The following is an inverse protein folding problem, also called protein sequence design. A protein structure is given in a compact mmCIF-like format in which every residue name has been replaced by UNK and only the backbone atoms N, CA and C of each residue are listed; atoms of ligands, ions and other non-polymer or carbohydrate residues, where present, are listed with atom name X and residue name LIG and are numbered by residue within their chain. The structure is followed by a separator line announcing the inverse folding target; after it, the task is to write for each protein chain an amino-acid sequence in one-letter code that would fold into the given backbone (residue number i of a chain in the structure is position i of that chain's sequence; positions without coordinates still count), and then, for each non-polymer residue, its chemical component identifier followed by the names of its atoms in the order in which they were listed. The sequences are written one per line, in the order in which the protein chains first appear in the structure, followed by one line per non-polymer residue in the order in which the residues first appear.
data_IF_563553914782
#
_entry.id   IF_563553914782
#
_cell.length_a   1.000
_cell.length_b   1.000
_cell.length_c   1.000
_cell.angle_alpha   90.00
_cell.angle_beta   90.00
_cell.angle_gamma   90.00
#
_symmetry.space_group_name_H-M   'P 1'
#
loop_
_entity.id
_entity.type
_entity.pdbx_description
1 polymer ?
#
# COMPACT_ATOMS: atom_id res chain seq x y z
N UNK A 1 -16.28 -37.63 -4.43
CA UNK A 1 -15.12 -37.83 -4.00
C UNK A 1 -14.42 -35.88 -3.91
N UNK A 2 -14.93 -35.66 -2.47
CA UNK A 2 -14.60 -34.61 -1.80
C UNK A 2 -13.56 -33.52 -2.32
N UNK A 3 -13.25 -32.70 -2.87
CA UNK A 3 -12.30 -31.80 -3.39
C UNK A 3 -11.28 -31.71 -2.17
N UNK A 4 -10.27 -31.72 -2.00
CA UNK A 4 -9.59 -31.48 -0.71
C UNK A 4 -9.75 -29.87 -0.35
N UNK A 5 -10.16 -29.55 1.32
CA UNK A 5 -10.16 -28.20 1.33
C UNK A 5 -8.67 -27.91 1.20
N UNK A 6 -8.77 -27.00 0.39
CA UNK A 6 -7.84 -26.01 0.25
C UNK A 6 -7.80 -25.10 1.16
N UNK A 7 -7.30 -25.42 2.53
CA UNK A 7 -7.46 -24.29 3.63
C UNK A 7 -7.59 -22.77 2.99
N UNK A 8 -8.20 -22.00 2.20
CA UNK A 8 -8.16 -20.48 2.11
C UNK A 8 -7.25 -19.85 3.15
N UNK A 9 -6.13 -19.67 2.84
CA UNK A 9 -4.84 -19.17 4.05
C UNK A 9 -5.76 -18.05 4.62
N UNK A 10 -5.71 -17.59 6.02
CA UNK A 10 -6.60 -16.25 6.16
C UNK A 10 -5.44 -15.21 6.16
N UNK A 11 -6.68 -13.82 5.27
CA UNK A 11 -5.84 -12.66 4.64
C UNK A 11 -5.07 -12.58 6.02
N UNK A 12 -4.73 -12.14 7.45
CA UNK A 12 -4.07 -11.82 8.61
C UNK A 12 -2.82 -12.52 8.70
N UNK A 13 -2.87 -13.75 7.73
CA UNK A 13 -1.26 -14.34 7.94
C UNK A 13 -0.41 -13.36 7.05
N UNK A 14 -0.51 -12.89 5.87
CA UNK A 14 0.09 -12.71 4.65
C UNK A 14 1.32 -11.44 5.08
N UNK A 15 0.45 -10.33 6.19
CA UNK A 15 1.70 -9.57 6.64
C UNK A 15 2.67 -10.07 6.97
N UNK A 16 2.64 -11.54 7.73
CA UNK A 16 3.74 -11.84 8.55
C UNK A 16 4.19 -12.56 7.13
N UNK A 17 3.88 -12.96 6.32
CA UNK A 17 4.33 -13.75 5.19
C UNK A 17 5.13 -12.79 4.22
N UNK A 18 4.77 -11.66 4.20
CA UNK A 18 5.73 -10.90 3.56
C UNK A 18 6.95 -10.20 4.45
N UNK A 19 7.07 -10.29 5.51
CA UNK A 19 8.29 -10.04 6.45
C UNK A 19 9.18 -11.03 6.52
N UNK A 20 8.43 -12.19 6.15
CA UNK A 20 9.40 -13.64 6.22
C UNK A 20 10.08 -14.11 4.82
N UNK A 21 8.85 -13.72 3.62
CA UNK A 21 9.75 -13.45 2.40
C UNK A 21 10.56 -12.61 2.41
N UNK A 22 10.73 -11.12 2.38
CA UNK A 22 11.71 -10.55 2.74
C UNK A 22 13.08 -10.56 3.47
N UNK A 23 12.38 -11.21 4.08
CA UNK A 23 13.91 -12.33 4.83
C UNK A 23 14.75 -13.04 4.55
N UNK A 24 14.02 -13.94 3.37
CA UNK A 24 14.59 -15.43 3.34
C UNK A 24 14.84 -15.54 1.44
N UNK A 25 14.59 -13.94 0.85
CA UNK A 25 15.31 -13.90 -0.40
C UNK A 25 15.75 -11.76 -0.05
N UNK A 26 16.76 -12.31 0.47
CA UNK A 26 17.09 -10.67 0.41
C UNK A 26 17.90 -9.98 -0.64
N UNK A 27 18.48 -10.67 -1.74
CA UNK A 27 19.33 -10.19 -2.85
C UNK A 27 18.69 -9.69 -4.11
N UNK A 28 17.43 -10.16 -4.42
CA UNK A 28 16.60 -9.51 -5.14
C UNK A 28 15.44 -8.37 -5.17
N UNK A 29 14.71 -8.19 -3.93
CA UNK A 29 14.30 -7.51 -3.11
C UNK A 29 14.97 -6.10 -2.34
N UNK A 30 15.50 -6.49 -1.29
CA UNK A 30 16.08 -5.60 -0.90
C UNK A 30 16.62 -4.44 -1.17
N UNK A 31 17.31 -4.11 -2.45
CA UNK A 31 17.86 -3.38 -3.14
C UNK A 31 16.18 -1.95 -3.36
N UNK A 32 15.55 -3.16 -3.86
CA UNK A 32 14.35 -2.32 -4.48
C UNK A 32 13.21 -1.25 -3.20
N UNK A 33 13.80 -2.25 -2.25
CA UNK A 33 12.89 -2.36 -0.76
C UNK A 33 13.13 -1.33 0.45
N UNK A 34 15.31 -0.92 0.40
CA UNK A 34 15.79 -0.50 0.91
C UNK A 34 16.21 1.19 0.34
N UNK A 35 16.50 0.96 -1.26
CA UNK A 35 16.35 2.17 -2.34
C UNK A 35 15.58 3.16 -1.45
N UNK A 36 14.36 3.59 -1.13
CA UNK A 36 13.34 4.53 -1.26
C UNK A 36 13.42 4.83 0.42
N UNK A 37 13.76 4.12 1.23
CA UNK A 37 14.68 4.46 2.60
C UNK A 37 15.30 5.16 2.62
N UNK A 38 16.63 4.43 2.11
CA UNK A 38 17.84 5.71 1.47
C UNK A 38 17.86 6.59 0.93
N UNK A 39 16.70 6.72 0.04
CA UNK A 39 16.43 8.41 -0.62
C UNK A 39 15.85 9.21 0.12
N UNK A 40 14.63 8.62 0.94
CA UNK A 40 14.07 9.51 1.42
C UNK A 40 14.68 10.17 3.13
N UNK A 41 15.77 8.80 3.67
CA UNK A 41 16.92 9.88 4.72
C UNK A 41 17.63 10.86 4.01
N UNK A 42 18.57 10.47 2.53
CA UNK A 42 19.65 11.56 2.12
C UNK A 42 18.26 12.88 1.73
N UNK A 43 17.18 13.15 1.23
CA UNK A 43 16.37 13.72 0.65
C UNK A 43 15.65 14.40 2.51
N UNK A 44 15.55 14.11 3.47
CA UNK A 44 15.40 14.43 5.26
C UNK A 44 16.49 15.66 5.46
N UNK A 45 17.85 15.20 5.42
CA UNK A 45 19.11 15.58 5.67
C UNK A 45 18.90 16.85 4.88
N UNK A 46 19.09 16.31 3.48
CA UNK A 46 18.80 18.26 2.51
C UNK A 46 18.05 18.46 2.85
N UNK A 47 16.32 18.62 2.83
CA UNK A 47 15.56 19.62 3.32
C UNK A 47 15.53 19.87 4.49
N UNK A 48 16.05 19.73 5.84
CA UNK A 48 16.42 20.21 7.15
C UNK A 48 17.75 21.23 7.06
N UNK A 49 18.36 20.52 6.05
CA UNK A 49 20.09 21.37 6.11
C UNK A 49 19.56 22.57 4.66
N UNK A 50 19.11 22.73 4.15
CA UNK A 50 18.46 23.47 3.27
C UNK A 50 17.12 24.68 4.20
N UNK A 51 16.52 24.02 4.86
CA UNK A 51 15.32 25.10 5.64
C UNK A 51 16.10 25.72 6.52
N UNK A 52 16.94 25.25 7.52
CA UNK A 52 17.84 25.96 8.17
C UNK A 52 19.04 26.49 7.74
N UNK A 53 19.64 26.61 6.36
CA UNK A 53 20.94 27.59 5.47
C UNK A 53 19.84 29.03 4.82
N UNK A 54 19.13 28.15 4.08
CA UNK A 54 18.16 29.26 3.33
C UNK A 54 16.68 29.87 3.66
N UNK A 55 15.38 29.07 4.57
CA UNK A 55 14.68 29.83 5.00
C UNK A 55 14.62 30.37 6.37
N UNK A 56 15.28 29.58 7.11
CA UNK A 56 15.30 30.33 8.73
C UNK A 56 15.85 31.89 8.46
N UNK A 57 17.20 32.30 7.96
CA UNK A 57 17.28 33.45 8.01
C UNK A 57 16.74 34.37 6.93
N UNK A 58 15.94 34.11 6.16
CA UNK A 58 14.80 34.48 5.60
C UNK A 58 13.91 34.97 6.08
N UNK A 59 13.16 34.35 7.02
CA UNK A 59 12.41 34.26 7.77
C UNK A 59 12.43 35.09 9.22
N UNK A 60 13.82 34.74 9.68
CA UNK A 60 14.45 36.04 10.73
C UNK A 60 13.90 37.47 10.19
N UNK A 61 14.97 37.68 9.25
CA UNK A 61 15.09 38.71 8.72
C UNK A 61 13.79 39.83 8.41
N UNK A 62 13.09 38.92 7.86
CA UNK A 62 11.48 39.25 7.62
C UNK A 62 10.79 39.72 9.26
N UNK A 63 11.34 38.94 10.07
CA UNK A 63 10.00 39.31 11.50
C UNK A 63 11.14 40.43 11.85
N UNK A 64 12.05 40.47 12.26
CA UNK A 64 12.96 41.75 12.40
C UNK A 64 12.15 43.20 11.90
N UNK A 65 12.40 43.01 10.29
CA UNK A 65 12.06 43.87 9.37
C UNK A 65 10.35 44.40 10.10
N UNK A 66 10.17 43.32 10.03
CA UNK A 66 8.58 43.79 11.07
C UNK A 66 8.52 44.48 12.06
N UNK A 67 9.46 44.55 13.26
CA UNK A 67 9.65 45.34 14.39
C UNK A 67 8.86 43.94 15.36
N UNK A 68 9.54 42.66 15.27
CA UNK A 68 8.71 41.72 16.16
C UNK A 68 10.21 41.55 17.02
N UNK A 69 9.89 41.25 18.68
CA UNK A 69 11.22 41.07 19.67
C UNK A 69 11.85 40.12 18.61
N UNK A 70 13.14 40.25 19.21
CA UNK A 70 14.24 39.35 18.12
C UNK A 70 14.25 37.62 19.01
N UNK A 71 13.73 37.53 20.33
CA UNK A 71 13.49 36.18 20.71
C UNK A 71 12.30 35.74 20.41
N UNK A 72 11.32 36.06 19.65
CA UNK A 72 10.27 36.11 19.20
C UNK A 72 10.26 35.21 17.83
N UNK A 73 11.26 35.97 17.49
CA UNK A 73 11.47 36.51 15.60
C UNK A 73 12.29 34.94 15.71
N UNK A 74 13.36 34.38 16.26
CA UNK A 74 14.28 33.36 16.88
C UNK A 74 13.35 32.10 17.01
N UNK A 75 12.31 32.34 17.68
CA UNK A 75 10.90 30.88 18.12
C UNK A 75 10.62 30.66 16.98
N UNK A 76 9.82 31.89 16.46
CA UNK A 76 8.65 31.62 15.09
C UNK A 76 9.25 30.70 14.06
N UNK A 77 10.60 31.45 13.77
CA UNK A 77 11.69 31.04 12.68
C UNK A 77 11.53 29.54 13.06
N UNK A 78 12.19 29.51 14.06
CA UNK A 78 12.99 27.58 13.96
C UNK A 78 11.42 27.10 14.29
N UNK A 79 10.55 26.94 14.61
CA UNK A 79 9.26 26.45 14.66
C UNK A 79 8.75 26.51 13.07
N UNK A 80 8.88 27.75 12.21
CA UNK A 80 8.32 27.35 10.89
C UNK A 80 9.08 26.85 9.97
N UNK A 81 10.53 26.38 10.15
CA UNK A 81 11.40 26.01 9.63
C UNK A 81 11.02 24.69 9.58
N UNK A 82 11.31 23.91 11.12
CA UNK A 82 10.86 22.55 10.94
C UNK A 82 9.39 22.49 10.26
N UNK A 83 8.54 23.00 10.67
CA UNK A 83 7.31 22.50 9.79
C UNK A 83 7.30 22.76 8.51
N UNK A 84 7.61 23.20 7.80
CA UNK A 84 8.51 23.59 6.05
C UNK A 84 9.18 22.29 6.14
N UNK A 85 10.33 22.07 6.76
CA UNK A 85 10.77 20.55 6.41
C UNK A 85 10.00 19.51 6.64
N UNK A 86 9.36 19.67 7.49
CA UNK A 86 8.11 18.44 8.12
C UNK A 86 7.43 18.14 6.46
N UNK A 87 6.60 19.35 5.96
CA UNK A 87 6.09 19.64 4.74
C UNK A 87 6.39 19.01 3.50
N UNK A 88 7.57 19.27 3.45
CA UNK A 88 8.89 18.92 1.71
C UNK A 88 8.56 17.88 2.49
N UNK A 89 9.66 16.75 3.19
CA UNK A 89 9.18 15.70 3.23
C UNK A 89 7.95 14.75 2.95
N UNK A 90 6.91 15.14 3.69
CA UNK A 90 5.59 14.94 3.39
C UNK A 90 5.08 14.50 1.78
N UNK A 91 5.88 15.79 1.46
CA UNK A 91 5.42 15.78 -0.15
C UNK A 91 5.92 14.93 -1.07
N UNK A 92 7.34 14.60 -0.55
CA UNK A 92 8.31 13.79 -0.94
C UNK A 92 8.14 12.50 -0.99
N UNK A 93 7.73 12.04 0.44
CA UNK A 93 6.95 10.87 0.23
C UNK A 93 6.05 10.72 0.19
N UNK A 94 5.30 10.95 -0.24
CA UNK A 94 4.17 10.96 -1.10
C UNK A 94 4.07 10.95 -2.35
N UNK A 95 4.71 11.39 -2.90
CA UNK A 95 5.51 11.07 -4.33
C UNK A 95 6.53 9.53 -4.61
N UNK A 96 7.49 9.41 -3.44
CA UNK A 96 8.04 8.34 -3.93
C UNK A 96 7.77 7.40 -3.36
N UNK A 97 6.72 7.01 -2.50
CA UNK A 97 6.27 5.97 -1.89
C UNK A 97 5.15 5.38 -2.87
N UNK A 98 4.62 5.80 -3.92
CA UNK A 98 3.63 5.14 -5.19
C UNK A 98 4.55 4.51 -6.32
N UNK A 99 5.57 5.39 -6.91
CA UNK A 99 6.70 4.67 -7.08
C UNK A 99 7.51 3.96 -7.08
N UNK A 100 8.37 3.74 -5.79
CA UNK A 100 8.61 2.60 -5.20
C UNK A 100 7.86 1.62 -4.93
N UNK A 101 6.54 1.87 -4.14
CA UNK A 101 5.89 0.26 -4.14
C UNK A 101 5.06 -0.54 -5.41
N UNK A 102 5.06 0.22 -6.42
CA UNK A 102 5.01 -0.53 -7.99
C UNK A 102 6.26 -1.44 -8.56
N UNK A 103 7.33 -0.73 -7.69
CA UNK A 103 8.74 -1.63 -8.36
C UNK A 103 8.46 -2.57 -7.37
N UNK A 104 8.42 -2.57 -6.50
CA UNK A 104 8.30 -3.59 -5.10
C UNK A 104 7.11 -4.59 -5.55
N UNK A 105 6.25 -3.91 -5.50
CA UNK A 105 4.90 -5.07 -5.41
C UNK A 105 5.64 -6.20 -7.03
N UNK A 106 5.73 -5.52 -8.28
CA UNK A 106 6.00 -6.03 -9.63
C UNK A 106 7.43 -7.29 -9.40
N UNK A 107 8.67 -7.25 -8.48
CA UNK A 107 9.78 -7.54 -8.08
C UNK A 107 9.24 -9.08 -7.24
N UNK A 108 8.13 -8.66 -6.63
CA UNK A 108 7.70 -9.93 -5.53
C UNK A 108 6.52 -10.34 -6.20
N UNK A 109 5.49 -10.18 -7.43
CA UNK A 109 4.98 -10.89 -8.65
C UNK A 109 5.89 -11.50 -9.54
N UNK A 110 6.99 -10.94 -9.72
CA UNK A 110 7.81 -11.48 -10.43
C UNK A 110 8.84 -12.99 -9.83
N UNK A 111 8.78 -12.70 -8.74
CA UNK A 111 9.44 -13.61 -7.90
C UNK A 111 8.57 -14.93 -7.32
N UNK A 112 7.01 -14.66 -7.42
CA UNK A 112 6.09 -15.54 -6.95
C UNK A 112 5.65 -16.65 -8.38
N UNK A 113 6.38 -16.29 -9.33
CA UNK A 113 6.24 -16.48 -11.19
C UNK A 113 4.72 -16.21 -11.44
N UNK A 114 4.62 -14.54 -11.41
CA UNK A 114 3.34 -14.46 -12.00
C UNK A 114 4.08 -13.11 -12.85
N UNK A 115 5.73 -13.75 -13.46
CA UNK A 115 6.21 -12.51 -14.43
C UNK A 115 5.75 -12.49 -15.73
N UNK A 116 5.05 -13.24 -16.21
CA UNK A 116 4.39 -13.11 -17.34
C UNK A 116 3.22 -12.20 -17.08
N UNK A 117 1.97 -12.43 -15.81
CA UNK A 117 1.13 -11.38 -16.47
C UNK A 117 1.85 -9.85 -16.09
N UNK A 118 2.59 -9.55 -15.63
CA UNK A 118 3.61 -7.95 -16.08
C UNK A 118 3.64 -7.19 -17.60
N UNK A 119 4.26 -8.38 -18.22
CA UNK A 119 4.79 -8.38 -19.50
C UNK A 119 3.23 -7.70 -20.95
N UNK A 120 2.13 -8.03 -20.22
CA UNK A 120 1.35 -8.26 -21.38
C UNK A 120 0.64 -6.35 -21.30
N UNK A 121 1.55 -5.36 -20.13
CA UNK A 121 1.05 -3.98 -19.14
C UNK A 121 2.61 -3.32 -19.81
N UNK A 122 3.67 -3.76 -20.69
CA UNK A 122 4.60 -3.20 -20.78
C UNK A 122 4.47 -1.79 -22.06
N UNK A 123 3.60 -1.50 -22.73
CA UNK A 123 3.38 -1.08 -23.56
C UNK A 123 3.28 1.19 -23.47
N UNK A 124 3.21 1.39 -22.04
CA UNK A 124 2.58 2.66 -21.76
C UNK A 124 3.85 3.49 -20.74
N UNK A 125 4.41 4.58 -21.67
CA UNK A 125 5.25 5.11 -20.96
C UNK A 125 5.30 5.90 -19.82
N UNK A 126 6.26 5.02 -18.94
CA UNK A 126 6.88 5.52 -17.37
C UNK A 126 6.40 6.63 -16.89
N UNK A 127 6.57 7.92 -17.42
CA UNK A 127 6.28 8.96 -17.20
C UNK A 127 4.92 9.44 -17.43
N UNK A 128 4.21 9.06 -18.32
CA UNK A 128 2.82 9.19 -18.34
C UNK A 128 2.19 8.74 -16.87
N UNK A 129 2.05 7.26 -16.99
CA UNK A 129 2.10 6.57 -15.72
C UNK A 129 2.28 7.64 -14.33
N UNK A 130 3.48 7.92 -14.27
CA UNK A 130 3.54 8.59 -12.99
C UNK A 130 3.28 10.09 -13.17
N UNK A 131 2.76 10.65 -13.85
CA UNK A 131 2.22 12.03 -13.77
C UNK A 131 0.65 11.56 -14.02
N UNK A 132 0.21 10.43 -13.87
CA UNK A 132 -1.16 10.05 -13.95
C UNK A 132 -1.77 9.83 -12.51
N UNK A 133 -0.23 8.62 -11.86
CA UNK A 133 0.04 8.48 -10.32
C UNK A 133 -0.26 9.73 -9.46
N UNK A 134 0.82 10.39 -10.13
CA UNK A 134 0.51 11.88 -9.43
C UNK A 134 -0.63 12.43 -9.03
N UNK A 135 -1.43 12.56 -9.82
CA UNK A 135 -2.80 13.10 -9.98
C UNK A 135 -4.19 12.21 -9.54
N UNK A 136 -4.44 11.03 -9.62
CA UNK A 136 -5.00 9.89 -9.04
C UNK A 136 -4.28 10.30 -7.56
N UNK A 137 -2.84 10.03 -7.20
CA UNK A 137 -2.10 9.99 -5.70
C UNK A 137 -2.53 10.91 -5.03
N UNK A 138 -2.48 12.48 -5.89
CA UNK A 138 -3.12 13.52 -4.76
C UNK A 138 -4.49 13.42 -4.53
N UNK A 139 -5.51 12.87 -5.55
CA UNK A 139 -7.37 12.75 -4.82
C UNK A 139 -7.21 12.24 -3.54
N UNK A 140 -6.65 10.80 -4.38
CA UNK A 140 -6.55 9.31 -3.02
C UNK A 140 -5.66 9.77 -1.91
N UNK A 141 -4.89 10.63 -2.01
CA UNK A 141 -3.64 10.91 -1.05
C UNK A 141 -5.01 11.77 0.46
N UNK A 142 -5.80 12.81 -0.43
CA UNK A 142 -6.95 13.98 0.06
C UNK A 142 -7.90 13.12 0.73
N UNK A 143 -8.70 12.13 -0.25
CA UNK A 143 -9.39 11.28 0.79
C UNK A 143 -8.86 10.42 1.83
N UNK A 144 -7.65 9.87 1.50
CA UNK A 144 -7.20 9.05 2.62
C UNK A 144 -6.92 9.94 4.11
N UNK A 145 -6.41 11.34 3.46
CA UNK A 145 -6.02 11.76 4.86
C UNK A 145 -7.60 12.35 5.22
N UNK A 146 -8.73 12.63 4.74
CA UNK A 146 -9.65 13.47 5.36
C UNK A 146 -10.20 11.72 5.77
N UNK A 147 -10.42 10.72 5.41
CA UNK A 147 -10.55 9.16 5.68
C UNK A 147 -9.88 9.42 7.28
N UNK A 148 -8.47 9.55 7.40
CA UNK A 148 -7.55 9.53 8.42
C UNK A 148 -7.96 10.19 9.57
N UNK A 149 -8.19 11.41 8.82
CA UNK A 149 -8.70 12.46 10.04
C UNK A 149 -10.16 12.59 10.94
N UNK A 150 -10.76 12.08 10.32
CA UNK A 150 -12.65 11.42 10.26
C UNK A 150 -12.45 10.32 11.11
N UNK A 151 -11.45 9.21 11.11
CA UNK A 151 -10.93 8.19 11.33
C UNK A 151 -10.49 8.53 12.97
N UNK A 152 -9.97 9.38 13.13
CA UNK A 152 -8.70 9.91 14.17
C UNK A 152 -10.11 10.47 15.36
N UNK A 153 -10.88 11.66 14.45
CA UNK A 153 -12.04 12.38 15.45
C UNK A 153 -12.88 10.95 15.95
N UNK A 154 -13.17 10.39 14.90
CA UNK A 154 -14.03 9.19 15.15
C UNK A 154 -13.62 7.78 16.65
N UNK A 155 -12.05 7.61 16.47
CA UNK A 155 -11.44 6.79 17.10
C UNK A 155 -10.68 7.44 18.48
N UNK A 156 -10.44 8.72 18.71
CA UNK A 156 -10.34 9.94 20.08
C UNK A 156 -11.16 9.15 20.92
N UNK A 157 -11.84 9.19 21.42
CA UNK A 157 -12.93 8.75 22.38
C UNK A 157 -12.50 7.19 23.13
N UNK A 158 -12.34 6.48 21.60
CA UNK A 158 -12.04 5.14 21.71
C UNK A 158 -10.73 4.53 22.64
N UNK A 159 -9.73 5.76 22.28
CA UNK A 159 -8.67 5.93 22.73
C UNK A 159 -8.15 5.82 24.24
N UNK A 160 -9.50 6.39 25.03
CA UNK A 160 -9.62 6.43 26.83
C UNK A 160 -9.33 5.22 27.53
N UNK A 161 -9.59 4.12 26.53
CA UNK A 161 -9.45 2.55 26.93
C UNK A 161 -8.27 2.12 25.99
N UNK A 162 -6.88 2.23 26.93
CA UNK A 162 -5.77 1.26 26.69
C UNK A 162 -5.88 0.13 25.97
N UNK A 163 -5.93 -0.62 25.37
CA UNK A 163 -5.85 -1.80 24.38
C UNK A 163 -7.17 -1.71 23.51
N UNK A 164 -8.16 -2.03 23.91
CA UNK A 164 -9.43 -2.00 24.01
C UNK A 164 -9.35 -0.62 22.32
N UNK A 165 -9.42 0.37 22.96
CA UNK A 165 -9.32 0.97 21.86
C UNK A 165 -8.02 1.26 20.95
N UNK A 166 -7.13 0.67 20.76
CA UNK A 166 -5.68 0.35 20.18
C UNK A 166 -6.46 -0.68 19.11
N UNK A 167 -6.70 -1.91 19.64
CA UNK A 167 -7.27 -3.18 18.87
C UNK A 167 -8.44 -2.62 17.74
N UNK A 168 -9.50 -1.72 18.63
CA UNK A 168 -10.82 -1.13 17.47
C UNK A 168 -10.14 -0.41 16.83
N UNK A 169 -9.01 0.99 17.12
CA UNK A 169 -8.40 1.72 16.11
C UNK A 169 -7.61 0.88 15.01
N UNK A 170 -6.86 0.01 15.30
CA UNK A 170 -6.85 -1.31 13.94
C UNK A 170 -7.54 -2.19 13.03
N UNK A 171 -8.66 -2.21 13.61
CA UNK A 171 -9.65 -3.12 13.06
C UNK A 171 -9.98 -1.78 11.92
N UNK A 172 -10.60 -0.64 12.62
CA UNK A 172 -11.51 0.33 11.54
C UNK A 172 -10.65 1.24 10.74
N UNK A 173 -9.02 1.16 10.93
CA UNK A 173 -8.49 1.74 9.92
C UNK A 173 -7.49 0.53 9.55
N UNK A 174 -7.82 -0.63 9.49
CA UNK A 174 -6.77 -1.80 8.69
C UNK A 174 -7.66 -1.44 7.22
N UNK A 175 -8.78 -1.83 7.02
CA UNK A 175 -9.77 -2.06 6.07
C UNK A 175 -9.32 -0.66 4.73
N UNK A 176 -9.31 0.30 4.89
CA UNK A 176 -8.79 1.81 4.37
C UNK A 176 -7.27 1.52 4.07
N UNK A 177 -6.81 0.96 4.92
CA UNK A 177 -5.21 0.44 4.70
C UNK A 177 -4.80 -0.38 3.56
N UNK A 178 -5.70 -1.65 3.81
CA UNK A 178 -5.43 -2.76 3.00
C UNK A 178 -5.80 -2.18 2.10
N UNK A 179 -7.14 -1.47 1.19
CA UNK A 179 -7.84 -1.02 0.26
C UNK A 179 -6.55 -0.17 -0.20
N UNK A 180 -5.86 0.70 0.41
CA UNK A 180 -5.05 2.04 -0.09
C UNK A 180 -3.71 1.03 -0.71
N UNK A 181 -3.36 -0.05 -0.15
CA UNK A 181 -2.05 -1.02 -0.64
C UNK A 181 -2.33 -1.43 -2.07
N UNK A 182 -4.31 -2.40 -1.73
CA UNK A 182 -4.30 -3.23 -3.05
C UNK A 182 -4.54 -2.09 -4.10
N UNK A 183 -5.22 -0.91 -4.37
CA UNK A 183 -5.46 -0.10 -5.04
C UNK A 183 -4.72 0.19 -5.99
N UNK A 184 -3.76 0.24 -6.12
CA UNK A 184 -2.56 0.79 -7.08
C UNK A 184 -2.17 -0.45 -7.97
N UNK A 185 -2.76 -2.06 -7.36
CA UNK A 185 -2.19 -3.49 -8.35
C UNK A 185 -3.66 -3.08 -8.82
N UNK A 186 -4.97 -2.74 -8.25
CA UNK A 186 -5.68 -2.70 -9.05
C UNK A 186 -6.45 -1.79 -10.45
N UNK A 187 -5.61 -0.64 -10.29
CA UNK A 187 -5.66 0.44 -11.11
C UNK A 187 -4.37 0.15 -12.34
N UNK A 188 -3.96 -0.22 -12.07
CA UNK A 188 -2.06 -0.18 -12.57
C UNK A 188 -2.30 -1.62 -13.10
N UNK A 189 -2.42 -2.54 -12.43
CA UNK A 189 -2.09 -4.14 -13.12
C UNK A 189 -3.48 -4.62 -14.11
N UNK A 190 -4.45 -4.27 -13.53
CA UNK A 190 -5.91 -5.21 -13.77
C UNK A 190 -7.12 -3.79 -14.46
N UNK A 191 -6.06 -2.12 -14.39
CA UNK A 191 -6.91 -1.70 -15.00
C UNK A 191 -8.35 -1.30 -14.52
N UNK A 192 -8.48 -1.40 -13.22
CA UNK A 192 -10.07 -1.22 -12.80
C UNK A 192 -10.11 -0.08 -12.49
N UNK A 193 -11.33 0.76 -12.99
CA UNK A 193 -11.35 1.65 -12.24
C UNK A 193 -11.52 2.11 -10.62
N UNK A 194 -11.15 3.36 -10.11
CA UNK A 194 -11.04 3.59 -8.46
C UNK A 194 -12.49 2.97 -7.72
N UNK A 195 -13.33 3.58 -8.25
CA UNK A 195 -14.99 2.77 -8.00
C UNK A 195 -14.97 1.24 -8.13
N UNK A 196 -14.31 0.45 -9.09
CA UNK A 196 -14.68 -0.98 -9.36
C UNK A 196 -13.92 -1.19 -8.28
N UNK A 197 -12.98 -1.23 -7.96
CA UNK A 197 -11.93 -1.52 -6.76
C UNK A 197 -12.23 -1.27 -5.36
N UNK A 198 -12.79 -0.28 -5.19
CA UNK A 198 -14.01 -0.25 -4.20
C UNK A 198 -14.88 -0.77 -3.84
N UNK A 199 -15.44 -1.42 -4.67
CA UNK A 199 -17.13 -2.02 -4.70
C UNK A 199 -16.18 -3.54 -4.69
N UNK A 200 -15.41 -4.10 -4.91
CA UNK A 200 -14.55 -5.19 -5.03
C UNK A 200 -14.22 -5.36 -3.30
N UNK A 201 -13.83 -4.16 -3.15
CA UNK A 201 -13.05 -4.29 -1.62
C UNK A 201 -14.35 -3.82 -0.37
N UNK A 202 -15.56 -3.79 -0.88
CA UNK A 202 -16.33 -3.51 0.11
C UNK A 202 -17.27 -5.03 0.08
N UNK A 203 -17.25 -5.66 -1.49
CA UNK A 203 -17.94 -7.06 -0.92
C UNK A 203 -16.82 -7.65 -0.20
N UNK A 204 -15.92 -7.39 -0.23
CA UNK A 204 -14.57 -8.86 0.57
C UNK A 204 -14.39 -8.23 1.72
N UNK A 205 -14.91 -6.76 2.69
CA UNK A 205 -14.72 -6.19 3.50
C UNK A 205 -13.85 -6.93 4.72
N UNK A 206 -14.29 -8.11 4.79
CA UNK A 206 -13.76 -8.95 6.12
C UNK A 206 -12.11 -9.35 6.03
N UNK A 207 -12.26 -9.53 4.40
CA UNK A 207 -10.53 -10.13 4.66
C UNK A 207 -9.66 -8.96 4.35
N UNK A 208 -10.24 -7.70 3.83
CA UNK A 208 -9.16 -6.62 3.46
C UNK A 208 -9.31 -6.34 5.26
N UNK A 209 -10.45 -6.37 5.73
CA UNK A 209 -10.24 -5.89 7.36
C UNK A 209 -9.03 -6.68 8.00
N UNK A 210 -9.29 -8.05 8.03
CA UNK A 210 -8.11 -8.96 9.03
C UNK A 210 -6.42 -8.51 8.33
N UNK A 211 -6.82 -8.29 7.08
CA UNK A 211 -5.02 -8.14 6.38
C UNK A 211 -4.78 -6.84 7.48
N UNK A 212 -5.45 -5.47 6.65
CA UNK A 212 -5.52 -4.48 7.48
C UNK A 212 -5.06 -4.44 8.57
N UNK A 213 -6.17 -4.65 9.66
CA UNK A 213 -5.82 -4.82 10.74
C UNK A 213 -3.89 -5.01 11.83
N UNK A 214 -3.49 -6.10 10.86
CA UNK A 214 -2.29 -6.45 11.16
C UNK A 214 -1.37 -5.82 10.74
N UNK A 215 -1.62 -5.67 9.40
CA UNK A 215 -0.76 -4.38 9.00
C UNK A 215 -0.46 -3.26 9.63
N UNK A 216 -1.60 -2.88 10.05
CA UNK A 216 -1.73 -1.09 10.72
C UNK A 216 -1.03 -1.59 12.24
N UNK A 217 -1.74 -2.77 12.65
CA UNK A 217 -1.10 -3.25 14.04
C UNK A 217 0.51 -3.10 13.95
N UNK A 218 1.37 -3.89 12.59
CA UNK A 218 2.34 -4.02 12.42
C UNK A 218 3.09 -2.33 11.90
N UNK A 219 2.49 -1.41 11.73
CA UNK A 219 3.29 -0.10 11.37
C UNK A 219 2.82 0.66 12.72
N UNK A 220 2.02 0.60 13.88
CA UNK A 220 2.21 1.18 15.05
C UNK A 220 3.15 0.93 16.21
N UNK A 221 3.99 -0.07 15.43
CA UNK A 221 5.32 0.06 15.83
C UNK A 221 5.72 0.96 15.95
N UNK A 222 6.91 1.46 16.61
CA UNK A 222 7.67 2.79 16.63
C UNK A 222 9.35 2.27 16.60
N UNK A 223 9.73 3.33 15.59
CA UNK A 223 10.67 3.13 14.99
C UNK A 223 10.63 2.23 13.55
N UNK A 224 9.96 0.82 13.43
CA UNK A 224 10.22 0.20 12.63
C UNK A 224 9.04 0.25 12.22
N UNK A 225 8.00 0.97 11.73
CA UNK A 225 6.72 1.57 10.46
C UNK A 225 7.21 1.76 9.65
N UNK A 226 8.45 1.89 9.34
CA UNK A 226 8.97 2.15 7.90
C UNK A 226 9.19 1.30 7.35
N UNK A 227 9.65 0.40 7.82
CA UNK A 227 10.40 -0.59 7.29
C UNK A 227 8.80 -1.82 7.21
N UNK A 228 7.70 -1.70 8.12
CA UNK A 228 6.37 -2.58 7.82
C UNK A 228 5.88 -2.06 7.02
N UNK A 229 5.77 -0.46 6.66
CA UNK A 229 5.22 0.00 5.03
C UNK A 229 5.60 -0.76 4.23
N UNK A 230 7.13 -1.23 4.12
CA UNK A 230 7.34 -2.31 2.89
C UNK A 230 7.45 -3.44 2.97
N UNK A 231 7.17 -3.91 4.34
CA UNK A 231 6.95 -5.30 4.29
C UNK A 231 5.11 -5.96 3.93
N UNK A 232 4.50 -4.78 4.40
CA UNK A 232 2.85 -4.59 3.99
C UNK A 232 2.90 -5.02 2.71
N UNK A 233 3.55 -3.76 2.14
CA UNK A 233 3.29 -4.13 0.64
C UNK A 233 3.61 -5.53 0.13
N UNK A 234 4.44 -6.13 0.19
CA UNK A 234 5.16 -7.64 0.05
C UNK A 234 4.25 -8.48 0.16
N UNK A 235 3.53 -8.46 1.66
CA UNK A 235 2.90 -9.03 2.07
C UNK A 235 1.33 -9.11 1.33
N UNK A 236 0.98 -8.23 1.09
CA UNK A 236 0.22 -7.45 -0.14
C UNK A 236 -0.05 -8.02 -1.45
N UNK A 237 1.38 -8.13 -2.32
CA UNK A 237 1.83 -8.65 -3.48
C UNK A 237 1.43 -10.32 -2.78
N UNK A 238 2.03 -10.71 -2.09
CA UNK A 238 1.77 -12.42 -1.95
C UNK A 238 0.54 -12.49 -1.58
N UNK A 239 -0.30 -12.28 -0.74
CA UNK A 239 -1.60 -12.08 -0.94
C UNK A 239 -2.69 -12.21 -2.19
N UNK A 240 -2.31 -10.79 -2.96
CA UNK A 240 -2.66 -10.91 -4.63
C UNK A 240 -2.44 -12.48 -5.66
N UNK A 241 -0.88 -12.20 -5.29
CA UNK A 241 -0.46 -13.41 -6.12
C UNK A 241 -1.46 -14.99 -5.63
N UNK A 242 -1.31 -15.28 -4.01
CA UNK A 242 -2.23 -16.42 -3.75
C UNK A 242 -3.53 -16.50 -4.09
N UNK A 243 -4.51 -15.39 -4.27
CA UNK A 243 -6.06 -15.26 -4.81
C UNK A 243 -5.62 -15.34 -6.22
N UNK A 244 -5.05 -15.02 -6.95
CA UNK A 244 -4.82 -15.02 -8.32
C UNK A 244 -4.59 -16.46 -8.86
N UNK A 245 -3.72 -17.56 -8.19
CA UNK A 245 -3.20 -18.82 -8.71
C UNK A 245 -4.59 -19.56 -8.09
N UNK A 246 -5.20 -19.35 -6.86
CA UNK A 246 -6.65 -19.45 -6.86
C UNK A 246 -7.67 -19.74 -7.73
N UNK A 247 -7.86 -18.66 -8.16
CA UNK A 247 -8.83 -18.20 -9.17
C UNK A 247 -8.62 -19.32 -10.83
N UNK A 248 -7.42 -18.89 -10.77
CA UNK A 248 -6.64 -20.06 -12.17
C UNK A 248 -7.01 -21.55 -12.13
N UNK A 249 -6.60 -22.11 -10.91
CA UNK A 249 -6.74 -22.97 -10.52
C UNK A 249 -8.55 -23.85 -10.28
N UNK A 250 -9.14 -22.97 -10.01
CA UNK A 250 -11.04 -23.23 -9.81
C UNK A 250 -11.63 -22.96 -11.40
N UNK A 251 -10.88 -22.30 -12.23
CA UNK A 251 -10.94 -22.03 -13.79
C UNK A 251 -10.85 -23.24 -14.46
N UNK A 252 -9.50 -23.47 -14.43
CA UNK A 252 -9.06 -24.81 -15.08
C UNK A 252 -9.93 -26.10 -14.60
N UNK A 253 -10.73 -26.32 -13.31
CA UNK A 253 -10.99 -27.23 -12.61
C UNK A 253 -12.40 -27.14 -13.30
N UNK A 254 -13.03 -25.75 -13.74
CA UNK A 254 -14.29 -25.81 -13.85
C UNK A 254 -14.57 -26.27 -15.70
N UNK A 255 -13.70 -26.00 -16.30
CA UNK A 255 -13.48 -26.08 -17.73
C UNK A 255 -13.30 -27.50 -17.82
N UNK A 256 -12.63 -28.22 -17.25
CA UNK A 256 -12.30 -29.77 -17.10
C UNK A 256 -13.64 -30.66 -17.17
N UNK A 257 -14.28 -29.86 -15.96
CA UNK A 257 -15.64 -30.44 -15.79
C UNK A 257 -16.92 -30.19 -16.58
N UNK A 258 -16.88 -29.25 -17.22
CA UNK A 258 -17.50 -28.96 -18.32
C UNK A 258 -17.15 -29.74 -19.61
N UNK A 259 -16.48 -30.09 -19.48
CA UNK A 259 -15.59 -31.02 -20.67
C UNK A 259 -16.07 -32.42 -20.77
N UNK A 260 -15.38 -32.72 -19.09
CA UNK A 260 -16.30 -34.21 -19.04
C UNK A 260 -17.82 -34.76 -18.51
N UNK A 261 -18.41 -33.40 -19.12
CA UNK A 261 -19.65 -33.39 -19.01
C UNK A 261 -20.34 -33.68 -19.92
N UNK A 262 -19.54 -33.19 -20.61
CA UNK A 262 -20.20 -32.93 -22.07
C UNK A 262 -19.73 -34.20 -23.39
N UNK A 263 -18.47 -34.77 -23.18
CA UNK A 263 -18.23 -36.31 -23.48
C UNK A 263 -19.09 -36.94 -23.11
N UNK A 264 -19.26 -37.14 -21.59
CA UNK A 264 -20.19 -38.47 -21.13
C UNK A 264 -21.81 -38.24 -21.97
N UNK A 265 -22.36 -37.36 -22.11
CA UNK A 265 -23.42 -36.71 -22.67
C UNK A 265 -23.44 -37.13 -24.01
N UNK A 266 -22.29 -36.95 -24.67
CA UNK A 266 -22.18 -37.83 -26.92
C UNK A 266 -22.22 -38.85 -26.47
N UNK A 267 -21.32 -39.49 -25.39
CA UNK A 267 -21.73 -41.14 -25.26
C UNK A 267 -22.92 -41.63 -24.53
N UNK A 268 -23.89 -41.05 -24.19
CA UNK A 268 -24.97 -41.58 -23.94
C UNK A 268 -26.13 -41.29 -24.90
N UNK A 269 -25.54 -40.67 -26.05
CA UNK A 269 -26.87 -41.00 -26.81
C UNK A 269 -26.78 -41.78 -28.20
N UNK A 270 -27.83 -43.10 -27.60
CA UNK A 270 -27.11 -44.34 -28.57
C UNK A 270 -27.63 -43.81 -29.86
N UNK A 271 -27.12 -44.44 -31.05
CA UNK A 271 -26.94 -44.05 -32.29
C UNK A 271 -28.63 -44.75 -32.45
N UNK A 272 -29.24 -44.06 -32.57
CA UNK A 272 -30.91 -44.27 -33.22
C UNK A 272 -30.47 -44.44 -34.72
N UNK A 273 -29.88 -45.52 -35.25
CA UNK A 273 -29.89 -45.71 -36.68
C UNK A 273 -31.09 -47.08 -36.86
#
# INVERSE_FOLDING_TARGET
MSLPEIKRIPSFVFPFKGIYFLLTRPKQLWLKTVAPILLSLVFSVFSIGFSLKVLFPRQFDKLIELNWPEWMSWFVSAVSVILESAILNLIFFAILVPMFQDAVFDATLKAEGLGDLLDDTEDIPRLVIIWRNIKSSVIVLWVLLMTKIFLLILTAPLQLIPVLGTALACYINGWPTAWSQHLHYDIEIRGLKVSESYRQACKNKWNYANFGAVAFALELIPLFNFLFVWTNIVGTALWVSYVYKENLETSEDQEASSANKTSNATEQTPLLQ
#
